data_IF_653712762530
#
_entry.id   IF_653712762530
#
_cell.length_a   1.000
_cell.length_b   1.000
_cell.length_c   1.000
_cell.angle_alpha   90.00
_cell.angle_beta   90.00
_cell.angle_gamma   90.00
#
_symmetry.space_group_name_H-M   'P 1'
#
loop_
_entity.id
_entity.type
_entity.pdbx_description
1 polymer ?
#
# COMPACT_ATOMS: atom_id res chain seq x y z
N UNK A 1 10.71 7.59 -21.07
CA UNK A 1 11.99 6.78 -22.08
C UNK A 1 13.23 7.19 -21.63
N UNK A 2 13.66 8.78 -21.61
CA UNK A 2 14.98 8.96 -21.21
C UNK A 2 15.67 7.61 -20.43
N UNK A 3 15.25 7.77 -19.25
CA UNK A 3 15.72 6.73 -17.94
C UNK A 3 15.68 5.12 -18.89
N UNK A 4 14.56 5.13 -19.63
CA UNK A 4 14.85 3.44 -20.36
C UNK A 4 15.75 3.59 -21.10
N UNK A 5 16.03 4.24 -22.05
CA UNK A 5 16.86 4.24 -22.79
C UNK A 5 18.85 4.52 -22.49
N UNK A 6 19.38 5.19 -21.45
CA UNK A 6 19.96 5.34 -20.69
C UNK A 6 20.52 3.80 -19.67
N UNK A 7 19.58 2.83 -19.48
CA UNK A 7 19.37 1.67 -18.63
C UNK A 7 19.81 0.83 -19.79
N UNK A 8 19.14 0.49 -20.78
CA UNK A 8 19.29 -0.22 -21.94
C UNK A 8 20.51 0.19 -22.64
N UNK A 9 21.17 1.44 -22.66
CA UNK A 9 22.93 1.24 -23.04
C UNK A 9 23.97 1.06 -22.27
N UNK A 10 23.16 0.79 -20.46
CA UNK A 10 24.25 0.82 -19.14
C UNK A 10 23.60 0.07 -17.88
N UNK A 11 23.21 -1.25 -18.64
CA UNK A 11 22.77 -2.29 -17.80
C UNK A 11 23.17 -2.69 -16.15
N UNK A 12 24.32 -2.01 -16.15
CA UNK A 12 25.00 -2.10 -14.46
C UNK A 12 24.47 -1.43 -13.31
N UNK A 13 24.04 -0.13 -14.51
CA UNK A 13 23.26 0.88 -13.44
C UNK A 13 22.12 0.40 -12.75
N UNK A 14 21.25 -0.86 -12.98
CA UNK A 14 20.22 -1.26 -12.50
C UNK A 14 20.07 -2.32 -11.32
N UNK A 15 19.31 -1.97 -10.33
CA UNK A 15 18.88 -2.73 -9.80
C UNK A 15 17.92 -3.52 -9.65
N UNK A 16 17.62 -4.77 -10.19
CA UNK A 16 16.23 -5.50 -10.47
C UNK A 16 15.31 -5.78 -9.27
N UNK A 17 14.42 -5.02 -8.75
CA UNK A 17 13.39 -5.27 -7.71
C UNK A 17 12.39 -6.34 -8.25
N UNK A 18 11.87 -7.01 -7.04
CA UNK A 18 10.46 -8.00 -7.66
C UNK A 18 9.48 -7.16 -7.70
N UNK A 19 8.44 -7.32 -8.57
CA UNK A 19 7.55 -6.98 -9.30
C UNK A 19 6.55 -6.21 -8.35
N UNK A 20 6.24 -7.01 -7.20
CA UNK A 20 5.50 -6.78 -6.29
C UNK A 20 5.52 -5.19 -5.58
N UNK A 21 7.47 -4.64 -5.40
CA UNK A 21 7.54 -2.89 -5.19
C UNK A 21 7.40 -2.00 -6.27
N UNK A 22 6.35 -2.93 -7.46
CA UNK A 22 5.74 -1.51 -8.69
C UNK A 22 4.58 -2.29 -9.20
N UNK A 23 3.51 -2.66 -8.34
CA UNK A 23 2.65 -3.38 -8.67
C UNK A 23 1.82 -2.46 -9.80
N UNK A 24 1.57 -2.31 -11.10
CA UNK A 24 1.14 -1.01 -11.54
C UNK A 24 -0.23 -1.18 -12.07
N UNK A 25 -1.07 -0.33 -11.67
CA UNK A 25 -2.79 -1.06 -12.17
C UNK A 25 -3.16 -0.21 -13.30
N UNK A 26 -3.82 -0.68 -14.51
CA UNK A 26 -3.73 0.09 -15.53
C UNK A 26 -4.15 -0.93 -16.85
N UNK A 27 -4.80 -0.70 -17.89
CA UNK A 27 -5.80 -1.31 -18.14
C UNK A 27 -5.07 -2.47 -19.26
N UNK A 28 -3.80 -1.77 -19.05
CA UNK A 28 -3.19 -3.26 -20.08
C UNK A 28 -1.98 -3.95 -19.18
N UNK A 29 -1.77 -3.68 -17.82
CA UNK A 29 -0.99 -4.59 -16.94
C UNK A 29 -1.68 -5.95 -16.05
N UNK A 30 -0.57 -6.56 -16.34
CA UNK A 30 -0.79 -8.05 -15.93
C UNK A 30 -0.21 -7.87 -14.12
N UNK A 31 -1.20 -7.22 -13.72
CA UNK A 31 -0.82 -6.81 -11.96
C UNK A 31 -0.68 -7.98 -11.34
N UNK A 32 -1.96 -8.83 -11.51
CA UNK A 32 -2.02 -9.49 -11.09
C UNK A 32 -1.37 -11.42 -10.76
N UNK A 33 0.18 -11.13 -11.61
CA UNK A 33 1.08 -12.02 -11.54
C UNK A 33 1.94 -11.07 -10.75
N UNK A 34 1.95 -10.57 -10.38
CA UNK A 34 3.03 -10.47 -9.50
C UNK A 34 2.90 -10.36 -7.65
N UNK A 35 1.74 -10.89 -7.53
CA UNK A 35 1.35 -10.90 -6.11
C UNK A 35 0.30 -12.28 -5.79
N UNK A 36 0.70 -13.17 -4.95
CA UNK A 36 -0.21 -14.25 -4.66
C UNK A 36 -1.71 -13.96 -3.83
N UNK A 37 -1.13 -13.43 -2.62
CA UNK A 37 -1.91 -12.58 -2.01
C UNK A 37 -1.69 -10.78 -1.78
N UNK A 38 -2.81 -10.65 -1.01
CA UNK A 38 -2.78 -8.94 -1.04
C UNK A 38 -1.34 -8.47 -0.04
N UNK A 39 -1.17 -9.36 0.96
CA UNK A 39 -0.47 -8.99 1.97
C UNK A 39 1.48 -9.29 1.42
N UNK A 40 1.39 -9.48 0.54
CA UNK A 40 2.64 -9.93 -0.39
C UNK A 40 2.99 -7.97 -1.44
N UNK A 41 2.17 -7.56 -1.46
CA UNK A 41 1.82 -5.98 -1.96
C UNK A 41 3.12 -5.15 -1.05
N UNK A 42 3.75 -4.64 -1.70
CA UNK A 42 4.80 -3.51 -0.60
C UNK A 42 4.33 -2.34 -1.71
N UNK A 43 4.11 -1.76 -2.96
CA UNK A 43 3.95 -0.61 -3.53
C UNK A 43 2.95 -0.86 -4.68
N UNK A 44 1.85 0.11 -4.98
CA UNK A 44 0.43 0.19 -5.48
C UNK A 44 1.26 1.29 -6.51
N UNK A 45 1.54 1.12 -8.09
CA UNK A 45 1.08 2.17 -8.49
C UNK A 45 -0.01 2.54 -9.71
N UNK A 46 -1.16 3.61 -9.05
CA UNK A 46 -2.20 3.88 -9.36
C UNK A 46 -1.76 4.92 -11.09
N UNK A 47 -1.12 4.01 -12.17
CA UNK A 47 -0.50 4.55 -13.22
C UNK A 47 -2.03 4.90 -14.58
N UNK A 48 -2.83 4.21 -14.27
CA UNK A 48 -4.09 4.55 -15.45
C UNK A 48 -4.69 5.67 -15.19
N UNK A 49 -4.63 6.67 -15.86
CA UNK A 49 -6.01 8.16 -15.45
C UNK A 49 -7.39 8.00 -15.19
N UNK A 50 -7.58 6.17 -15.76
CA UNK A 50 -8.76 5.93 -15.20
C UNK A 50 -8.68 5.60 -13.42
N UNK A 51 -7.92 5.37 -13.12
CA UNK A 51 -7.56 4.64 -11.46
C UNK A 51 -8.57 4.34 -10.68
N UNK A 52 -9.58 4.71 -10.53
CA UNK A 52 -10.64 3.71 -9.33
C UNK A 52 -11.66 2.91 -10.34
N UNK A 53 -11.42 2.75 -11.57
CA UNK A 53 -12.31 2.68 -12.59
C UNK A 53 -11.42 1.15 -13.25
N UNK A 54 -10.16 1.36 -13.27
CA UNK A 54 -9.27 0.19 -14.08
C UNK A 54 -10.30 -1.18 -12.84
N UNK A 55 -10.20 -1.81 -14.59
CA UNK A 55 -10.42 -3.33 -14.08
C UNK A 55 -9.31 -4.29 -13.56
N UNK A 56 -9.41 -4.70 -12.55
CA UNK A 56 -8.60 -5.93 -11.62
C UNK A 56 -9.38 -6.96 -11.27
N UNK A 57 -8.54 -8.19 -10.46
CA UNK A 57 -9.07 -9.09 -10.08
C UNK A 57 -9.43 -8.68 -8.35
N UNK A 58 -8.62 -7.58 -7.62
CA UNK A 58 -9.01 -7.08 -6.41
C UNK A 58 -9.58 -5.88 -6.21
N UNK A 59 -10.08 -4.98 -7.37
CA UNK A 59 -10.61 -3.75 -7.54
C UNK A 59 -11.25 -3.11 -6.46
N UNK A 60 -12.01 -3.94 -5.71
CA UNK A 60 -12.42 -3.10 -4.69
C UNK A 60 -11.70 -3.26 -3.47
N UNK A 61 -10.56 -4.16 -3.52
CA UNK A 61 -9.64 -3.68 -2.25
C UNK A 61 -8.53 -2.44 -2.49
N UNK A 62 -8.27 -2.59 -3.97
CA UNK A 62 -7.27 -1.51 -4.22
C UNK A 62 -8.50 0.07 -4.30
N UNK A 63 -9.59 0.23 -4.76
CA UNK A 63 -10.41 1.37 -4.81
C UNK A 63 -10.60 1.64 -3.04
N UNK A 64 -10.70 0.99 -2.15
CA UNK A 64 -10.99 1.05 -0.59
C UNK A 64 -9.85 1.35 -0.20
N UNK A 65 -8.32 0.95 -0.48
CA UNK A 65 -7.24 1.19 -0.13
C UNK A 65 -7.05 2.79 -0.58
N UNK A 66 -7.48 3.33 -1.45
CA UNK A 66 -6.92 4.03 -2.15
C UNK A 66 -8.24 5.59 -1.75
N UNK A 67 -8.87 4.94 -1.43
CA UNK A 67 -10.03 6.24 -0.61
C UNK A 67 -9.62 6.42 1.05
N UNK A 68 -9.47 5.12 1.65
CA UNK A 68 -8.36 5.28 2.73
C UNK A 68 -7.29 6.42 3.18
N UNK A 69 -6.53 6.03 2.22
CA UNK A 69 -5.47 7.18 1.90
C UNK A 69 -5.80 8.41 1.59
N UNK A 70 -6.97 9.01 1.19
CA UNK A 70 -7.31 10.03 0.70
C UNK A 70 -8.16 10.89 2.00
N UNK A 71 -8.99 9.97 2.70
CA UNK A 71 -9.42 10.38 4.12
C UNK A 71 -8.28 10.23 5.65
N UNK A 72 -7.43 9.63 5.20
CA UNK A 72 -6.63 10.01 6.86
C UNK A 72 -6.33 11.43 6.70
N UNK A 73 -6.16 11.47 8.51
CA UNK A 73 -5.66 12.93 8.55
C UNK A 73 -4.43 12.67 8.70
N UNK A 74 -3.68 13.91 7.89
CA UNK A 74 -2.22 14.51 8.11
C UNK A 74 -1.33 14.35 9.58
N UNK A 75 -2.43 14.69 10.42
CA UNK A 75 -2.12 14.76 11.91
C UNK A 75 -1.76 13.38 12.41
N UNK A 76 -2.41 12.22 12.17
CA UNK A 76 -2.74 11.19 12.42
C UNK A 76 -1.19 10.33 11.57
N UNK A 77 -1.20 11.05 10.34
CA UNK A 77 0.20 9.89 10.24
C UNK A 77 1.69 11.41 10.27
N UNK A 78 1.67 11.91 10.94
CA UNK A 78 2.70 12.77 11.45
C UNK A 78 2.95 11.91 12.70
N UNK A 79 2.47 10.57 13.46
CA UNK A 79 2.40 10.32 14.86
C UNK A 79 3.04 8.50 14.43
N UNK A 80 4.19 8.23 15.27
CA UNK A 80 4.58 6.95 14.93
C UNK A 80 3.31 5.66 15.21
N UNK A 81 3.25 5.91 14.32
CA UNK A 81 2.02 4.28 14.49
C UNK A 81 2.62 3.47 14.98
N UNK A 82 3.82 2.77 14.31
CA UNK A 82 4.70 1.63 14.45
C UNK A 82 5.91 2.35 14.44
N UNK A 83 6.07 1.79 16.05
CA UNK A 83 7.68 2.09 16.56
C UNK A 83 8.86 0.92 16.19
N UNK A 84 9.92 1.64 16.04
CA UNK A 84 10.73 0.37 15.66
C UNK A 84 11.63 -0.22 16.77
N UNK A 85 11.63 -1.55 17.09
CA UNK A 85 12.45 -1.87 18.26
C UNK A 85 13.40 -1.50 18.35
N UNK A 86 13.94 -0.76 19.29
CA UNK A 86 15.08 -0.30 20.22
C UNK A 86 16.09 -1.33 20.40
N UNK A 87 17.46 -1.49 19.80
CA UNK A 87 18.46 -2.18 20.58
C UNK A 87 18.57 -2.31 21.97
N UNK A 88 18.40 -2.12 22.79
CA UNK A 88 17.47 -1.71 24.06
C UNK A 88 17.29 -2.86 24.01
N UNK A 89 15.65 -3.31 23.63
CA UNK A 89 14.79 -4.30 23.83
C UNK A 89 14.91 -6.05 23.60
N UNK A 90 16.20 -6.06 23.21
CA UNK A 90 16.83 -7.45 23.45
C UNK A 90 17.34 -8.00 24.46
N UNK A 91 17.40 -7.09 25.45
CA UNK A 91 17.70 -7.56 27.06
C UNK A 91 17.06 -7.96 27.83
N UNK A 92 15.89 -7.64 27.86
CA UNK A 92 14.41 -7.72 28.59
C UNK A 92 13.49 -8.44 28.36
N UNK A 93 13.69 -9.98 28.06
CA UNK A 93 12.83 -11.02 27.96
C UNK A 93 12.35 -11.10 29.91
N UNK A 94 11.17 -10.38 29.60
CA UNK A 94 10.52 -10.40 31.30
C UNK A 94 10.39 -9.56 31.71
N UNK A 95 9.61 -8.22 31.79
CA UNK A 95 8.67 -7.32 32.60
C UNK A 95 7.70 -6.75 31.11
N UNK A 96 6.77 -6.47 31.63
CA UNK A 96 6.00 -5.44 31.07
C UNK A 96 4.63 -5.61 30.28
N UNK A 97 3.79 -6.52 30.48
CA UNK A 97 2.51 -6.07 29.79
C UNK A 97 1.80 -4.65 30.25
N UNK A 98 2.73 -3.61 28.97
CA UNK A 98 1.64 -2.33 29.72
C UNK A 98 3.08 -1.23 28.61
N UNK A 99 2.39 -0.56 27.65
CA UNK A 99 0.85 -0.51 27.17
C UNK A 99 1.68 -0.66 25.69
N UNK A 100 0.62 -1.32 24.81
CA UNK A 100 0.32 -1.30 23.15
C UNK A 100 -0.77 -0.34 23.67
N UNK A 101 -0.59 0.87 23.22
CA UNK A 101 -1.54 1.70 22.93
C UNK A 101 -2.70 1.57 22.24
N UNK A 102 -3.87 0.82 22.57
CA UNK A 102 -5.00 0.47 21.87
C UNK A 102 -4.99 0.95 20.71
N UNK A 103 -4.83 0.65 19.34
CA UNK A 103 -5.20 1.15 18.20
C UNK A 103 -6.59 0.96 18.30
N UNK A 104 -7.31 1.75 18.55
CA UNK A 104 -8.83 1.43 18.41
C UNK A 104 -9.03 0.78 16.99
N UNK A 105 -9.51 -0.37 16.52
CA UNK A 105 -9.45 -0.82 15.48
C UNK A 105 -9.85 0.44 15.26
N UNK A 106 -9.30 0.33 13.69
CA UNK A 106 -10.28 1.58 13.26
C UNK A 106 -11.17 0.78 11.99
N UNK A 107 -13.03 0.57 12.69
CA UNK A 107 -13.61 -0.03 12.55
C UNK A 107 -13.74 0.52 10.70
N UNK A 108 -13.44 0.29 9.74
CA UNK A 108 -13.95 0.69 8.38
C UNK A 108 -15.62 0.74 8.14
N UNK A 109 -15.62 1.79 8.72
CA UNK A 109 -17.34 2.05 8.63
C UNK A 109 -17.81 2.24 7.06
N UNK A 110 -18.45 1.00 6.89
CA UNK A 110 -18.95 0.69 5.50
C UNK A 110 -19.92 1.77 5.36
N UNK A 111 -19.42 2.86 4.42
CA UNK A 111 -19.96 4.08 4.15
C UNK A 111 -21.03 3.56 2.99
N UNK A 112 -22.47 3.80 3.57
CA UNK A 112 -23.78 3.11 2.27
C UNK A 112 -23.95 4.14 1.87
N UNK A 113 -23.29 4.32 0.37
CA UNK A 113 -24.00 4.93 -0.60
C UNK A 113 -25.76 4.76 -0.52
N UNK A 114 -26.16 5.74 -0.29
CA UNK A 114 -27.91 6.02 -0.24
C UNK A 114 -27.85 6.06 -1.82
N UNK A 115 -28.40 5.07 -2.63
CA UNK A 115 -29.28 5.37 -3.74
C UNK A 115 -30.00 6.49 -3.72
N UNK A 116 -30.47 7.62 -3.74
CA UNK A 116 -31.47 8.65 -4.27
C UNK A 116 -31.47 8.10 -5.78
N UNK A 117 -32.48 7.51 -6.32
CA UNK A 117 -33.29 7.10 -7.37
C UNK A 117 -33.66 8.52 -7.81
N UNK A 118 -33.82 9.02 -9.02
CA UNK A 118 -34.26 9.99 -10.05
C UNK A 118 -36.05 10.62 -9.31
#
# INVERSE_FOLDING_TARGET
DIFNAVIKQNPFLVHQLPCFWNVQLSDHTRSEKCYRDVSDLKVIHWNSPKKLRVKNKHVEFFRNLYLTFLEYDGNLLRRELFGCPSETDHNSENVGKKRIGKIRSVKMHRIHKTKTNP
#
